data_IF_331096554650
#
_entry.id   IF_331096554650
#
_cell.length_a   1.000
_cell.length_b   1.000
_cell.length_c   1.000
_cell.angle_alpha   90.00
_cell.angle_beta   90.00
_cell.angle_gamma   90.00
#
_symmetry.space_group_name_H-M   'P 1'
#
loop_
_entity.id
_entity.type
_entity.pdbx_description
1 polymer ?
#
# COMPACT_ATOMS: atom_id res chain seq x y z
N UNK A 1 60.99 21.69 -12.09
CA UNK A 1 60.90 21.32 -13.71
C UNK A 1 59.16 20.67 -14.17
N UNK A 2 58.38 21.88 -13.66
CA UNK A 2 57.50 22.57 -14.98
C UNK A 2 56.24 21.85 -15.78
N UNK A 3 55.15 21.78 -15.12
CA UNK A 3 54.27 22.27 -16.35
C UNK A 3 53.94 21.83 -17.39
N UNK A 4 52.84 21.07 -17.41
CA UNK A 4 51.36 22.54 -18.21
C UNK A 4 50.26 21.38 -18.07
N UNK A 5 49.22 22.11 -18.39
CA UNK A 5 47.84 22.07 -19.29
C UNK A 5 48.49 23.07 -20.48
N UNK A 6 47.82 22.60 -21.52
CA UNK A 6 47.18 23.22 -21.90
C UNK A 6 46.29 22.61 -23.09
N UNK A 7 45.14 23.02 -24.32
CA UNK A 7 44.23 23.82 -23.92
C UNK A 7 43.38 23.40 -25.07
N UNK A 8 41.93 23.95 -24.96
CA UNK A 8 40.83 24.35 -26.05
C UNK A 8 40.29 23.90 -27.27
N UNK A 9 38.68 23.47 -27.09
CA UNK A 9 38.05 23.81 -28.64
C UNK A 9 37.69 22.72 -29.70
N UNK A 10 37.17 22.19 -29.65
CA UNK A 10 36.10 22.18 -30.74
C UNK A 10 34.67 22.38 -30.42
N UNK A 11 33.76 23.27 -30.13
CA UNK A 11 33.06 24.09 -31.22
C UNK A 11 32.20 23.71 -32.13
N UNK A 12 31.00 24.47 -32.24
CA UNK A 12 29.77 24.55 -33.39
C UNK A 12 28.79 23.71 -33.54
N UNK A 13 27.76 23.91 -32.82
CA UNK A 13 26.53 24.24 -33.49
C UNK A 13 25.16 24.43 -32.86
N UNK A 14 24.38 25.10 -31.75
CA UNK A 14 23.33 25.70 -32.69
C UNK A 14 22.29 25.77 -33.15
N UNK A 15 21.05 25.85 -32.09
CA UNK A 15 19.89 26.16 -32.96
C UNK A 15 18.53 26.56 -31.76
N UNK A 16 18.38 27.52 -32.36
CA UNK A 16 17.21 28.88 -32.01
C UNK A 16 16.21 28.39 -30.91
N UNK A 17 16.06 28.81 -29.53
CA UNK A 17 14.78 28.88 -28.63
C UNK A 17 14.12 30.15 -27.83
N UNK A 18 13.97 31.15 -28.88
CA UNK A 18 13.27 32.31 -28.61
C UNK A 18 12.03 32.55 -27.63
N UNK A 19 12.14 33.44 -26.37
CA UNK A 19 10.70 34.02 -25.82
C UNK A 19 11.54 34.45 -24.72
N UNK A 20 11.62 35.58 -24.32
CA UNK A 20 10.67 36.97 -24.73
C UNK A 20 10.26 37.60 -23.31
N UNK A 21 10.67 38.95 -23.13
CA UNK A 21 10.38 39.50 -22.17
C UNK A 21 8.78 40.12 -21.92
N UNK A 22 8.62 39.74 -20.96
CA UNK A 22 7.15 40.13 -20.18
C UNK A 22 6.82 40.24 -18.78
N UNK A 23 7.01 41.30 -18.28
CA UNK A 23 7.23 41.99 -16.83
C UNK A 23 5.74 41.77 -15.94
N UNK A 24 6.64 42.69 -14.72
CA UNK A 24 5.44 42.85 -14.06
C UNK A 24 4.32 42.85 -12.56
N UNK A 25 4.23 42.61 -11.73
CA UNK A 25 3.79 42.76 -10.37
C UNK A 25 2.36 41.78 -9.93
N UNK A 26 2.46 41.02 -8.79
CA UNK A 26 1.40 40.72 -7.85
C UNK A 26 1.63 39.86 -6.86
N UNK A 27 1.92 40.33 -6.08
CA UNK A 27 1.88 39.22 -4.77
C UNK A 27 2.99 39.19 -3.76
N UNK A 28 3.02 39.70 -2.66
CA UNK A 28 2.34 40.20 -1.52
C UNK A 28 1.98 38.84 -0.72
N UNK A 29 2.65 38.22 0.37
CA UNK A 29 2.05 37.34 0.85
C UNK A 29 3.63 36.76 1.05
N UNK A 30 4.72 36.59 2.21
CA UNK A 30 4.23 36.40 3.73
C UNK A 30 5.41 36.16 4.19
N UNK A 31 6.07 37.04 5.51
CA UNK A 31 7.60 36.63 5.94
C UNK A 31 6.20 35.73 7.12
N UNK A 32 6.78 34.35 6.15
CA UNK A 32 6.23 33.05 7.00
C UNK A 32 7.40 31.91 7.08
N UNK A 33 7.45 32.11 8.23
CA UNK A 33 8.02 30.53 9.30
C UNK A 33 9.26 30.42 8.45
N UNK A 34 10.61 30.30 9.05
CA UNK A 34 11.60 30.32 9.63
C UNK A 34 10.96 28.77 10.69
N UNK A 35 11.56 27.92 10.73
CA UNK A 35 11.20 26.65 11.84
C UNK A 35 10.87 27.34 13.28
N UNK A 36 9.59 27.18 13.20
CA UNK A 36 8.86 27.76 14.98
C UNK A 36 9.40 26.21 14.97
N UNK A 37 10.90 26.73 16.12
CA UNK A 37 10.83 25.19 17.25
C UNK A 37 9.41 25.30 18.05
N UNK A 38 8.67 24.81 17.89
CA UNK A 38 7.59 25.13 18.75
C UNK A 38 8.07 23.94 19.77
N UNK A 39 8.48 24.23 20.98
CA UNK A 39 8.51 23.37 21.89
C UNK A 39 7.46 22.56 22.18
N UNK A 40 7.16 21.33 22.22
CA UNK A 40 6.32 20.32 21.95
C UNK A 40 5.79 19.56 20.72
N UNK A 41 6.57 20.04 19.41
CA UNK A 41 6.62 19.11 18.31
C UNK A 41 7.64 17.93 18.83
N UNK A 42 6.80 16.90 19.46
CA UNK A 42 7.78 15.61 19.18
C UNK A 42 8.06 15.31 17.71
N UNK A 43 8.47 14.47 17.18
CA UNK A 43 8.87 13.79 16.32
C UNK A 43 9.33 12.85 16.56
N UNK A 44 8.50 11.46 15.85
CA UNK A 44 8.95 9.94 15.62
C UNK A 44 9.20 9.55 13.90
N UNK A 45 10.23 9.17 14.04
CA UNK A 45 10.60 8.24 12.82
C UNK A 45 10.60 6.78 12.36
N UNK A 46 10.03 6.07 11.57
CA UNK A 46 9.67 4.87 11.56
C UNK A 46 10.50 4.45 10.56
N UNK A 47 11.13 3.09 10.35
CA UNK A 47 11.69 3.15 9.09
C UNK A 47 11.09 1.72 8.80
N UNK A 48 10.19 1.71 7.44
CA UNK A 48 9.73 0.56 7.23
C UNK A 48 10.34 0.41 5.43
N UNK A 49 10.21 -0.80 4.65
CA UNK A 49 10.26 -0.84 3.08
C UNK A 49 9.76 -0.20 2.53
N UNK A 50 10.29 0.37 1.64
CA UNK A 50 9.19 1.07 0.72
C UNK A 50 8.48 0.19 -0.19
N UNK A 51 8.20 -0.66 0.16
CA UNK A 51 7.10 -1.31 -0.68
C UNK A 51 6.06 -1.40 0.26
N UNK A 52 6.43 -1.72 1.74
CA UNK A 52 5.29 -1.78 3.01
C UNK A 52 4.84 -0.28 2.69
N UNK A 53 5.60 1.20 2.61
CA UNK A 53 5.45 2.35 2.88
C UNK A 53 4.24 2.50 1.81
N UNK A 54 4.20 2.14 0.33
CA UNK A 54 3.40 2.60 -0.80
C UNK A 54 2.12 2.01 -0.06
N UNK A 55 2.50 0.59 0.35
CA UNK A 55 1.10 -0.08 1.32
C UNK A 55 -0.08 0.65 2.12
N UNK A 56 1.03 1.04 2.97
CA UNK A 56 0.58 1.61 4.14
C UNK A 56 -0.54 2.72 4.11
N UNK A 57 0.37 3.72 2.49
CA UNK A 57 -0.64 5.06 2.61
C UNK A 57 -1.93 4.57 1.44
N UNK A 58 -1.70 3.45 0.48
CA UNK A 58 -3.04 3.29 -0.42
C UNK A 58 -2.76 3.98 -1.54
N UNK A 59 -3.58 3.55 -2.20
CA UNK A 59 -4.01 4.15 -3.64
C UNK A 59 -4.82 5.30 -3.31
N UNK A 60 -4.25 6.62 -3.82
CA UNK A 60 -5.15 7.89 -3.53
C UNK A 60 -4.41 8.42 -2.61
N UNK A 61 -4.10 7.59 -0.85
CA UNK A 61 -3.09 8.33 0.28
C UNK A 61 -4.44 8.36 0.92
N UNK A 62 -5.27 7.23 0.38
CA UNK A 62 -6.81 7.31 1.30
C UNK A 62 -5.90 6.62 3.15
N UNK A 63 -5.43 5.39 3.23
CA UNK A 63 -4.98 5.59 4.43
C UNK A 63 -4.06 6.48 5.15
N UNK A 64 -3.11 6.86 4.47
CA UNK A 64 -2.28 8.07 5.25
C UNK A 64 -3.23 9.24 5.39
N UNK A 65 -4.28 9.80 4.69
CA UNK A 65 -5.29 10.50 4.83
C UNK A 65 -5.92 10.29 6.28
N UNK A 66 -6.35 8.67 6.15
CA UNK A 66 -6.99 8.72 7.13
C UNK A 66 -6.51 8.52 8.84
N UNK A 67 -5.03 7.96 8.62
CA UNK A 67 -4.60 8.47 9.69
C UNK A 67 -4.12 9.56 10.33
N UNK A 68 -4.09 10.73 9.49
CA UNK A 68 -3.61 11.71 9.77
C UNK A 68 -5.08 12.63 10.13
N UNK A 69 -6.19 12.22 10.04
CA UNK A 69 -7.26 12.94 10.28
C UNK A 69 -7.64 11.62 11.62
N UNK A 70 -7.36 10.61 11.62
CA UNK A 70 -7.59 10.20 13.15
C UNK A 70 -6.75 10.46 14.38
N UNK A 71 -5.68 10.78 13.74
CA UNK A 71 -4.32 11.10 14.85
C UNK A 71 -4.21 12.46 15.16
N UNK A 72 -4.50 13.52 14.03
CA UNK A 72 -4.33 15.01 13.68
C UNK A 72 -2.56 14.91 13.80
N UNK A 73 -2.00 13.59 14.16
CA UNK A 73 -0.39 13.79 13.76
C UNK A 73 0.12 14.20 11.87
N UNK A 74 0.53 14.91 11.57
CA UNK A 74 1.26 15.42 10.55
C UNK A 74 1.85 13.67 10.07
N UNK A 75 1.97 13.22 8.75
CA UNK A 75 2.74 12.56 8.46
C UNK A 75 3.60 12.61 7.59
N UNK A 76 4.77 12.19 7.19
CA UNK A 76 5.53 12.72 6.72
C UNK A 76 6.84 11.52 5.68
N UNK A 77 6.57 11.11 4.25
CA UNK A 77 7.77 10.26 3.76
C UNK A 77 8.77 10.63 3.53
N UNK A 78 10.27 10.00 3.98
CA UNK A 78 11.44 10.29 3.52
C UNK A 78 12.20 9.56 2.66
N UNK A 79 12.49 9.35 1.61
CA UNK A 79 13.49 8.05 1.10
C UNK A 79 14.70 7.97 1.77
N UNK A 80 15.34 6.90 2.18
CA UNK A 80 16.88 7.12 2.69
C UNK A 80 17.82 7.16 1.54
N UNK A 81 18.58 7.74 1.49
CA UNK A 81 19.81 8.26 1.25
C UNK A 81 20.78 6.84 0.97
N UNK A 82 20.74 5.97 1.96
CA UNK A 82 21.38 4.54 1.93
C UNK A 82 21.04 4.13 1.45
N UNK A 83 19.53 3.33 1.44
CA UNK A 83 18.99 2.33 0.86
C UNK A 83 17.64 2.89 0.13
N UNK A 84 17.46 2.48 -0.81
CA UNK A 84 16.16 2.50 -1.83
C UNK A 84 15.03 2.04 -1.40
N UNK A 85 15.40 0.43 -0.60
CA UNK A 85 14.39 -0.60 0.10
C UNK A 85 14.07 -0.03 0.98
N UNK A 86 14.72 1.38 2.12
CA UNK A 86 13.63 1.78 3.42
C UNK A 86 13.70 2.96 3.26
N UNK A 87 11.85 3.03 3.82
CA UNK A 87 11.36 4.92 3.43
C UNK A 87 11.77 5.08 5.09
N UNK A 88 11.68 6.33 5.64
CA UNK A 88 11.58 6.66 6.80
C UNK A 88 10.42 7.69 7.08
N UNK A 89 9.17 7.43 7.64
CA UNK A 89 7.92 7.60 8.11
C UNK A 89 8.34 8.68 8.85
N UNK A 90 8.16 10.12 9.04
CA UNK A 90 8.08 10.95 9.91
C UNK A 90 7.24 11.54 10.70
N UNK A 91 6.37 11.48 12.05
CA UNK A 91 5.04 11.76 12.71
C UNK A 91 5.81 13.10 12.87
N UNK A 92 4.84 13.87 13.18
CA UNK A 92 5.30 15.23 13.22
C UNK A 92 4.05 15.29 14.30
N UNK A 93 4.09 15.86 15.19
CA UNK A 93 2.81 16.79 16.44
C UNK A 93 2.86 16.30 17.99
N UNK A 94 2.15 16.34 18.87
CA UNK A 94 2.06 16.32 20.34
C UNK A 94 2.37 14.57 20.18
N UNK A 95 2.94 14.42 21.53
CA UNK A 95 3.26 13.13 21.89
C UNK A 95 1.88 12.06 21.86
N UNK A 96 1.09 12.68 22.70
CA UNK A 96 -0.33 11.34 22.48
C UNK A 96 -0.96 11.18 20.69
N UNK A 97 -0.39 12.39 19.90
CA UNK A 97 -0.51 12.22 18.29
C UNK A 97 -0.08 11.23 18.04
N UNK A 98 1.18 11.47 18.07
CA UNK A 98 2.37 10.22 17.63
C UNK A 98 2.58 9.19 18.28
N UNK A 99 1.71 8.80 19.57
CA UNK A 99 1.55 7.25 19.98
C UNK A 99 0.16 6.60 19.01
N UNK A 100 -0.81 7.64 18.99
CA UNK A 100 -2.01 6.73 18.14
C UNK A 100 -1.31 6.67 16.91
N UNK A 101 -0.83 7.74 16.26
CA UNK A 101 -0.50 7.48 14.98
C UNK A 101 0.54 6.22 14.41
N UNK A 102 1.75 6.14 15.80
CA UNK A 102 2.82 5.74 15.54
C UNK A 102 1.95 3.92 15.60
N UNK A 103 0.79 4.05 16.49
CA UNK A 103 0.14 2.59 16.59
C UNK A 103 -0.52 1.97 15.63
N UNK A 104 -1.14 3.30 14.98
CA UNK A 104 -1.49 2.63 13.35
C UNK A 104 -1.25 2.38 12.53
N UNK A 105 -0.02 3.15 12.35
CA UNK A 105 1.20 2.91 11.22
C UNK A 105 1.38 1.25 11.28
N UNK A 106 2.01 1.22 12.68
CA UNK A 106 2.77 -0.20 12.83
C UNK A 106 1.71 -1.31 12.70
N UNK A 107 0.03 -1.22 12.86
CA UNK A 107 -1.14 -2.09 12.69
C UNK A 107 -1.41 -2.38 11.38
N UNK A 108 -0.91 -1.02 10.63
CA UNK A 108 -0.97 -1.23 9.07
C UNK A 108 0.14 -2.10 8.38
N UNK A 109 1.42 -2.22 9.29
CA UNK A 109 2.09 -2.45 9.04
C UNK A 109 2.32 -4.25 9.37
N UNK A 110 1.64 -4.87 10.36
CA UNK A 110 1.45 -5.96 10.63
C UNK A 110 0.72 -6.28 9.87
N UNK A 111 -0.62 -6.04 9.60
CA UNK A 111 -1.78 -6.39 8.37
C UNK A 111 -0.94 -6.62 6.85
N UNK A 112 -0.64 -5.91 6.10
CA UNK A 112 -0.21 -5.69 5.19
C UNK A 112 1.30 -6.55 5.16
N UNK A 113 1.74 -7.14 6.62
CA UNK A 113 3.01 -7.62 5.80
C UNK A 113 2.95 -9.56 6.38
N UNK A 114 1.84 -9.16 7.03
CA UNK A 114 1.01 -10.88 7.26
C UNK A 114 0.13 -11.56 6.19
N UNK A 115 0.12 -10.19 4.99
CA UNK A 115 -0.47 -10.67 3.85
C UNK A 115 0.89 -11.95 3.13
N UNK A 116 0.81 -13.21 3.82
CA UNK A 116 1.55 -14.55 3.35
C UNK A 116 0.59 -15.17 4.28
N UNK A 117 -0.70 -14.90 3.72
CA UNK A 117 -1.76 -16.08 3.08
C UNK A 117 -2.82 -15.45 1.91
N UNK A 118 -2.28 -15.54 0.84
CA UNK A 118 -3.37 -15.79 -0.07
C UNK A 118 -4.33 -17.46 0.68
N UNK A 119 -5.27 -16.58 0.95
CA UNK A 119 -5.93 -18.09 1.68
C UNK A 119 -6.13 -18.38 0.33
N UNK A 120 -5.56 -20.03 -0.21
CA UNK A 120 -5.41 -20.45 -1.14
C UNK A 120 -6.39 -21.00 -2.24
N UNK A 121 -6.43 -20.92 -3.24
CA UNK A 121 -7.54 -21.71 -3.97
C UNK A 121 -6.92 -22.73 -3.95
N UNK A 122 -7.27 -23.79 -2.93
CA UNK A 122 -6.92 -24.76 -2.58
C UNK A 122 -7.21 -25.33 -1.08
N UNK A 123 -8.66 -25.49 -0.72
CA UNK A 123 -9.66 -25.80 0.17
C UNK A 123 -11.11 -25.10 0.74
N UNK A 124 -12.00 -26.15 0.11
CA UNK A 124 -13.27 -25.81 0.34
C UNK A 124 -13.82 -25.78 1.93
N UNK A 125 -13.44 -25.04 2.95
CA UNK A 125 -13.90 -24.75 3.73
C UNK A 125 -14.56 -24.11 4.33
N UNK A 126 -15.83 -23.80 3.85
CA UNK A 126 -16.45 -22.71 4.24
C UNK A 126 -17.22 -23.07 5.30
N UNK A 127 -17.74 -21.94 6.29
CA UNK A 127 -18.31 -21.44 7.23
C UNK A 127 -19.35 -22.53 6.95
N UNK A 128 -20.16 -23.81 7.80
CA UNK A 128 -21.26 -23.72 7.71
C UNK A 128 -22.13 -22.76 7.65
N UNK A 129 -22.56 -22.64 6.58
CA UNK A 129 -24.14 -21.96 6.31
C UNK A 129 -25.07 -22.80 6.88
N UNK A 130 -25.98 -22.55 8.14
CA UNK A 130 -27.09 -23.32 8.58
C UNK A 130 -28.43 -23.38 7.23
N UNK A 131 -27.83 -24.72 6.62
CA UNK A 131 -28.77 -24.99 5.77
C UNK A 131 -29.17 -24.91 4.11
N UNK A 132 -27.77 -24.80 3.98
CA UNK A 132 -27.53 -25.19 2.45
C UNK A 132 -27.23 -26.81 1.92
N UNK A 133 -28.39 -27.14 1.49
CA UNK A 133 -28.54 -28.53 0.38
C UNK A 133 -27.77 -28.93 -0.44
N UNK A 134 -26.31 -28.09 -0.55
CA UNK A 134 -25.85 -28.29 -1.06
C UNK A 134 -24.83 -29.41 -1.28
N UNK A 135 -24.97 -30.58 -2.43
CA UNK A 135 -24.21 -31.85 -1.94
C UNK A 135 -25.51 -33.09 -1.29
N UNK A 136 -26.13 -32.61 -1.05
CA UNK A 136 -27.11 -33.73 -0.08
C UNK A 136 -27.45 -34.84 -0.54
N UNK A 137 -27.29 -35.03 -2.31
CA UNK A 137 -28.09 -36.34 -3.29
C UNK A 137 -27.12 -36.54 -3.65
N UNK A 138 -26.66 -37.56 -4.24
CA UNK A 138 -26.07 -37.69 -4.99
C UNK A 138 -26.70 -37.67 -6.82
N UNK A 139 -25.60 -36.91 -7.50
CA UNK A 139 -26.05 -36.58 -9.29
C UNK A 139 -26.25 -37.44 -10.20
N UNK A 140 -27.63 -38.15 -10.68
CA UNK A 140 -28.42 -39.23 -11.17
C UNK A 140 -27.12 -38.71 -12.18
N UNK A 141 -27.03 -37.65 -12.95
CA UNK A 141 -26.28 -37.84 -14.42
C UNK A 141 -24.81 -37.63 -14.65
N UNK A 142 -24.48 -37.58 -13.21
CA UNK A 142 -22.84 -37.90 -13.52
C UNK A 142 -23.31 -39.11 -12.82
N UNK A 143 -23.44 -40.00 -12.67
CA UNK A 143 -23.22 -41.58 -12.16
C UNK A 143 -23.64 -42.89 -13.55
N UNK A 144 -24.72 -41.81 -14.88
CA UNK A 144 -24.66 -42.14 -15.85
C UNK A 144 -23.38 -41.68 -16.79
N UNK A 145 -22.61 -40.88 -16.16
CA UNK A 145 -21.51 -39.97 -17.20
C UNK A 145 -21.32 -39.13 -17.41
N UNK A 146 -22.84 -38.33 -17.85
CA UNK A 146 -23.31 -37.61 -18.49
C UNK A 146 -23.36 -35.71 -17.91
N UNK A 147 -22.90 -35.72 -16.98
CA UNK A 147 -22.69 -34.27 -16.00
C UNK A 147 -21.80 -33.41 -16.75
N UNK A 148 -22.80 -32.38 -17.42
CA UNK A 148 -22.17 -31.49 -18.34
C UNK A 148 -21.58 -30.33 -16.80
N UNK A 149 -22.13 -30.21 -15.62
CA UNK A 149 -22.35 -28.63 -14.40
C UNK A 149 -20.39 -28.96 -13.86
N UNK A 150 -19.66 -30.58 -14.12
CA UNK A 150 -18.13 -30.42 -13.36
C UNK A 150 -18.55 -30.58 -11.77
N UNK A 151 -17.33 -29.72 -11.23
CA UNK A 151 -17.02 -29.63 -9.73
C UNK A 151 -17.78 -28.42 -9.84
N UNK A 152 -18.97 -27.70 -10.42
CA UNK A 152 -19.70 -26.87 -10.47
C UNK A 152 -21.11 -27.49 -9.91
N UNK A 153 -21.46 -28.24 -10.10
CA UNK A 153 -22.73 -29.24 -9.84
C UNK A 153 -23.20 -29.42 -8.57
N UNK A 154 -24.40 -28.80 -7.97
CA UNK A 154 -25.09 -28.79 -6.82
C UNK A 154 -25.35 -29.93 -6.25
N UNK A 155 -25.52 -31.33 -6.57
CA UNK A 155 -25.33 -32.80 -6.37
C UNK A 155 -24.00 -32.90 -6.35
N UNK A 156 -24.14 -34.05 -5.88
CA UNK A 156 -22.53 -34.82 -5.21
C UNK A 156 -22.17 -35.94 -6.64
N UNK A 157 -20.81 -35.92 -7.16
CA UNK A 157 -20.54 -36.52 -7.74
C UNK A 157 -20.08 -37.93 -7.58
N UNK A 158 -20.12 -38.32 -6.12
CA UNK A 158 -19.78 -39.76 -5.35
C UNK A 158 -20.45 -39.01 -4.11
N UNK A 159 -19.85 -40.79 -3.09
CA UNK A 159 -19.67 -40.26 -1.72
C UNK A 159 -18.88 -39.24 -0.99
N UNK A 160 -17.55 -39.37 -2.12
CA UNK A 160 -16.36 -38.10 -1.80
C UNK A 160 -16.99 -37.02 -1.54
N UNK A 161 -18.28 -36.46 -2.33
CA UNK A 161 -18.49 -35.26 -1.99
C UNK A 161 -20.38 -34.90 -1.71
N UNK A 162 -20.78 -36.34 -1.46
CA UNK A 162 -21.92 -36.31 -1.14
C UNK A 162 -21.74 -36.06 1.23
N UNK A 163 -22.37 -34.92 0.95
CA UNK A 163 -22.57 -34.29 2.57
C UNK A 163 -23.57 -35.56 3.12
N UNK A 164 -23.17 -36.31 3.71
CA UNK A 164 -24.26 -37.40 4.80
C UNK A 164 -24.51 -36.34 5.81
N UNK A 165 -25.41 -35.26 5.25
CA UNK A 165 -26.72 -34.69 6.29
C UNK A 165 -27.26 -36.07 7.32
N UNK A 166 -26.18 -36.08 8.35
CA UNK A 166 -26.56 -37.24 9.57
C UNK A 166 -27.85 -36.89 9.99
N UNK A 167 -28.59 -37.77 9.70
CA UNK A 167 -30.27 -37.93 10.41
C UNK A 167 -30.10 -39.77 10.26
N UNK A 168 -30.24 -40.16 11.62
CA UNK A 168 -30.41 -41.27 11.85
C UNK A 168 -31.22 -41.29 13.27
#
# INVERSE_FOLDING_TARGET
>A
MTNLRPPVSQVSRNMQGSGGPGGRFSGRGDPGSGPVSIFGASTSKISVDASLAGAIIGKGGIHSKQICRETGAKLSIKDHERDPNLKIIELEGTFEQINVASGMVRELIGRLGSVKKPQGIGGPEGKPHPGSNYKTKICDRYSKGNCTYGDRCHFAHGESELRRSGIA
#
